data_IF_060358709722
#
_entry.id   IF_060358709722
#
_cell.length_a   1.000
_cell.length_b   1.000
_cell.length_c   1.000
_cell.angle_alpha   90.00
_cell.angle_beta   90.00
_cell.angle_gamma   90.00
#
_symmetry.space_group_name_H-M   'P 1'
#
loop_
_entity.id
_entity.type
_entity.pdbx_description
1 polymer ?
#
# COMPACT_ATOMS: atom_id res chain seq x y z
N UNK A 1 -8.75 -19.87 6.84
CA UNK A 1 -9.82 -20.36 7.45
C UNK A 1 -11.03 -19.25 6.19
N UNK A 2 -10.72 -18.57 6.42
CA UNK A 2 -11.91 -17.14 6.00
C UNK A 2 -11.40 -17.54 4.68
N UNK A 3 -10.31 -17.74 4.11
CA UNK A 3 -10.04 -17.10 1.93
C UNK A 3 -9.45 -15.80 1.97
N UNK A 4 -8.95 -14.84 3.31
CA UNK A 4 -8.49 -13.85 2.54
C UNK A 4 -6.89 -13.95 2.42
N UNK A 5 -6.55 -13.26 1.42
CA UNK A 5 -5.23 -13.25 1.37
C UNK A 5 -4.63 -11.88 1.04
N UNK A 6 -3.30 -11.95 1.92
CA UNK A 6 -2.67 -10.40 2.13
C UNK A 6 -1.30 -10.41 1.05
N UNK A 7 -1.46 -9.76 0.22
CA UNK A 7 -0.52 -8.74 -0.59
C UNK A 7 0.50 -7.88 -0.09
N UNK A 8 1.70 -7.38 -0.50
CA UNK A 8 2.17 -6.21 -0.52
C UNK A 8 3.36 -6.12 -1.13
N UNK A 9 3.24 -4.88 -1.40
CA UNK A 9 3.85 -4.04 -2.97
C UNK A 9 4.85 -3.11 -2.19
N UNK A 10 6.11 -2.53 -3.21
CA UNK A 10 6.48 -1.40 -2.95
C UNK A 10 6.15 -0.16 -4.19
N UNK A 11 5.24 0.95 -3.75
CA UNK A 11 4.94 1.75 -5.22
C UNK A 11 5.76 3.18 -5.03
N UNK A 12 7.04 3.32 -4.17
CA UNK A 12 7.91 4.43 -3.95
C UNK A 12 8.68 3.96 -3.10
N UNK A 13 10.16 4.81 -3.48
CA UNK A 13 11.52 4.68 -2.74
C UNK A 13 12.05 6.04 -3.41
N UNK A 14 12.66 7.04 -2.18
CA UNK A 14 13.45 8.06 -2.54
C UNK A 14 12.79 8.96 -3.49
N UNK A 15 11.32 9.16 -3.76
CA UNK A 15 10.95 9.96 -5.06
C UNK A 15 10.63 9.03 -5.77
N UNK A 16 11.19 7.80 -6.09
CA UNK A 16 10.99 6.81 -7.53
C UNK A 16 9.80 6.35 -7.30
N UNK A 17 8.76 6.53 -8.25
CA UNK A 17 7.49 5.85 -8.03
C UNK A 17 7.74 4.94 -8.93
N UNK A 18 7.11 3.67 -8.96
CA UNK A 18 6.55 2.69 -9.87
C UNK A 18 5.22 3.30 -10.99
N UNK A 19 5.25 2.59 -11.89
CA UNK A 19 3.54 3.40 -12.73
C UNK A 19 2.68 2.53 -12.20
N UNK A 20 1.20 2.96 -12.18
CA UNK A 20 0.51 2.92 -11.52
C UNK A 20 0.01 1.47 -12.68
N UNK A 21 -0.40 0.17 -11.91
CA UNK A 21 -0.24 -1.60 -12.81
C UNK A 21 -2.09 -2.06 -12.04
N UNK A 22 -3.16 -1.63 -13.72
CA UNK A 22 -4.18 -2.27 -13.21
C UNK A 22 -4.45 -3.67 -12.61
N UNK A 23 -3.23 -4.50 -12.99
CA UNK A 23 -3.07 -5.52 -11.96
C UNK A 23 -1.02 -6.26 -11.79
N UNK A 24 -1.36 -6.44 -10.51
CA UNK A 24 -0.05 -6.87 -10.34
C UNK A 24 0.01 -8.78 -10.12
N UNK A 25 0.93 -9.04 -11.03
CA UNK A 25 0.96 -10.24 -10.93
C UNK A 25 1.26 -10.87 -9.40
N UNK A 26 1.07 -11.11 -8.30
CA UNK A 26 1.01 -11.57 -6.82
C UNK A 26 1.92 -12.99 -6.84
N UNK A 27 1.44 -14.14 -7.45
CA UNK A 27 2.58 -15.25 -7.60
C UNK A 27 3.88 -15.04 -8.09
N UNK A 28 4.19 -14.10 -9.07
CA UNK A 28 5.59 -13.80 -9.47
C UNK A 28 6.41 -12.88 -8.58
N UNK A 29 5.28 -11.93 -8.03
CA UNK A 29 5.82 -11.01 -7.30
C UNK A 29 6.32 -11.88 -6.04
N UNK A 30 5.48 -13.09 -5.00
CA UNK A 30 5.78 -14.04 -4.50
C UNK A 30 6.91 -14.79 -4.32
N UNK A 31 6.96 -15.59 -5.66
CA UNK A 31 7.57 -16.49 -5.74
C UNK A 31 9.13 -15.71 -5.94
N UNK A 32 9.34 -14.49 -6.11
CA UNK A 32 10.38 -14.29 -6.13
C UNK A 32 11.35 -13.61 -4.72
N UNK A 33 12.45 -14.49 -3.99
CA UNK A 33 12.55 -14.55 -2.96
C UNK A 33 13.40 -13.12 -2.49
N UNK A 34 13.08 -13.21 -1.27
CA UNK A 34 13.23 -11.62 -0.35
C UNK A 34 14.80 -12.03 -0.08
N UNK A 35 15.77 -11.51 -0.94
CA UNK A 35 17.18 -11.95 -0.28
C UNK A 35 17.26 -10.28 -0.23
N UNK A 36 17.92 -10.44 0.96
CA UNK A 36 19.14 -9.33 1.80
C UNK A 36 20.35 -9.07 0.63
N UNK A 37 20.85 -9.88 0.46
CA UNK A 37 22.31 -10.16 -0.66
C UNK A 37 21.98 -9.98 -2.04
N UNK A 38 21.87 -8.90 -2.85
CA UNK A 38 22.31 -8.75 -4.39
C UNK A 38 22.46 -10.15 -5.14
N UNK A 39 21.66 -11.06 -5.12
CA UNK A 39 22.14 -12.04 -6.49
C UNK A 39 21.35 -11.40 -7.59
N UNK A 40 22.69 -11.69 -8.51
CA UNK A 40 21.95 -11.51 -10.09
C UNK A 40 21.01 -12.53 -10.72
N UNK A 41 19.85 -11.77 -10.99
CA UNK A 41 18.50 -12.40 -11.00
C UNK A 41 17.72 -11.90 -10.73
N UNK A 42 16.88 -11.58 -9.91
CA UNK A 42 15.74 -10.41 -10.05
C UNK A 42 15.76 -9.07 -8.67
N UNK A 43 15.38 -8.14 -9.48
CA UNK A 43 15.87 -6.43 -9.38
C UNK A 43 14.47 -6.59 -8.41
N UNK A 44 13.29 -6.61 -8.97
CA UNK A 44 12.09 -6.72 -8.27
C UNK A 44 12.38 -7.27 -6.83
N UNK A 45 12.72 -8.07 -6.51
CA UNK A 45 13.15 -8.82 -5.28
C UNK A 45 14.02 -8.07 -4.64
N UNK A 46 14.63 -7.58 -4.96
CA UNK A 46 15.23 -6.58 -3.80
C UNK A 46 14.56 -5.64 -3.24
N UNK A 47 13.69 -5.08 -4.07
CA UNK A 47 13.09 -3.76 -3.20
C UNK A 47 11.52 -4.24 -3.62
N UNK A 48 10.97 -5.45 -3.74
CA UNK A 48 9.70 -5.93 -3.51
C UNK A 48 8.21 -5.01 -4.56
N UNK A 49 8.95 -4.34 -5.57
CA UNK A 49 8.44 -3.47 -6.42
C UNK A 49 7.99 -4.34 -8.09
N UNK A 50 6.66 -4.02 -8.69
CA UNK A 50 6.05 -5.20 -9.44
C UNK A 50 5.92 -4.80 -10.45
N UNK A 51 7.19 -3.25 -11.09
CA UNK A 51 7.30 -2.46 -12.14
C UNK A 51 8.96 -2.69 -11.86
N UNK A 52 9.67 -3.63 -12.98
CA UNK A 52 10.46 -3.68 -13.13
C UNK A 52 11.72 -2.57 -13.73
N UNK A 53 11.23 -1.56 -14.35
CA UNK A 53 12.17 -0.60 -14.93
C UNK A 53 11.97 0.41 -13.28
N UNK A 54 11.38 0.53 -12.67
CA UNK A 54 11.27 1.32 -11.40
C UNK A 54 11.73 0.70 -10.22
N UNK A 55 12.16 -0.40 -10.17
CA UNK A 55 13.03 -1.63 -9.04
C UNK A 55 14.35 -0.84 -9.71
N UNK A 56 14.49 -1.14 -10.64
CA UNK A 56 16.35 -0.47 -11.52
C UNK A 56 16.61 0.87 -10.41
N UNK A 57 15.41 1.33 -11.08
CA UNK A 57 15.86 3.19 -10.32
C UNK A 57 15.47 3.31 -8.87
N UNK A 58 14.83 2.34 -8.25
CA UNK A 58 14.72 2.56 -6.75
C UNK A 58 16.27 1.96 -6.03
N UNK A 59 16.68 1.17 -6.35
CA UNK A 59 17.94 0.29 -6.55
C UNK A 59 19.12 1.83 -6.69
N UNK A 60 19.18 2.04 -7.52
CA UNK A 60 20.03 3.08 -7.80
C UNK A 60 20.01 4.46 -6.56
N UNK A 61 18.91 4.55 -6.69
CA UNK A 61 18.23 5.95 -5.39
C UNK A 61 19.07 5.51 -4.36
N UNK A 62 18.25 3.82 -3.61
CA UNK A 62 19.22 3.43 -2.15
C UNK A 62 20.79 3.74 -2.05
N UNK A 63 21.60 3.52 -3.51
CA UNK A 63 22.71 3.15 -3.44
C UNK A 63 23.20 4.49 -3.64
N UNK A 64 22.99 5.29 -4.05
CA UNK A 64 23.09 6.61 -4.23
C UNK A 64 23.23 7.45 -2.80
N UNK A 65 21.68 7.70 -2.15
CA UNK A 65 21.31 7.90 -0.64
C UNK A 65 22.85 7.07 0.26
N UNK A 66 23.27 5.92 0.09
CA UNK A 66 23.87 5.34 0.98
C UNK A 66 24.85 6.08 0.54
N UNK A 67 26.00 6.14 -0.59
CA UNK A 67 27.12 6.85 -0.25
C UNK A 67 26.77 8.28 -0.17
N UNK A 68 25.99 9.15 -0.29
CA UNK A 68 25.84 10.31 0.07
C UNK A 68 25.94 10.21 1.68
N UNK A 69 25.88 8.64 2.57
CA UNK A 69 25.35 9.04 4.02
C UNK A 69 24.09 9.47 4.45
N UNK A 70 23.13 9.33 3.58
CA UNK A 70 21.39 9.72 4.23
C UNK A 70 20.33 8.85 3.92
N UNK A 71 19.73 9.02 3.83
CA UNK A 71 18.39 7.39 3.93
C UNK A 71 17.30 8.37 3.34
N UNK A 72 16.73 7.08 2.23
CA UNK A 72 15.18 7.42 1.59
C UNK A 72 14.09 6.82 2.58
N UNK A 73 12.78 7.56 2.21
CA UNK A 73 11.84 6.82 2.52
C UNK A 73 11.03 6.11 1.00
N UNK A 74 9.52 5.84 1.55
CA UNK A 74 9.27 4.94 0.49
C UNK A 74 7.43 5.12 0.97
N UNK A 75 6.83 4.84 0.00
CA UNK A 75 5.25 4.02 0.01
C UNK A 75 4.99 2.19 -0.10
N UNK A 76 4.25 2.20 0.67
CA UNK A 76 4.02 0.63 0.43
C UNK A 76 2.39 0.90 -0.31
N UNK A 77 2.14 -0.64 -0.61
CA UNK A 77 0.87 -0.94 -0.71
C UNK A 77 0.71 -2.29 -0.20
N UNK A 78 -0.21 -2.28 0.36
CA UNK A 78 -1.39 -4.04 0.65
C UNK A 78 -2.12 -3.70 0.17
N UNK A 79 -2.42 -4.81 0.05
CA UNK A 79 -3.86 -5.21 -0.76
C UNK A 79 -4.34 -6.88 0.30
N UNK A 80 -5.41 -7.15 0.13
CA UNK A 80 -6.43 -8.11 0.64
C UNK A 80 -7.63 -8.31 0.16
N UNK A 81 -7.00 -9.89 -0.69
CA UNK A 81 -8.35 -9.72 -1.14
C UNK A 81 -9.26 -11.41 -0.70
N UNK A 82 -10.40 -11.14 -1.01
CA UNK A 82 -11.39 -12.41 -0.27
C UNK A 82 -12.09 -11.46 0.96
N UNK A 83 -11.78 -10.83 1.03
CA UNK A 83 -12.53 -10.24 2.58
C UNK A 83 -14.02 -10.43 2.44
N UNK A 84 -14.68 -11.07 3.15
CA UNK A 84 -16.75 -11.17 2.73
C UNK A 84 -17.10 -9.32 3.03
N UNK A 85 -17.86 -9.70 2.76
CA UNK A 85 -19.14 -8.39 2.39
C UNK A 85 -19.30 -8.11 4.09
N UNK A 86 -19.27 -6.68 4.72
CA UNK A 86 -19.90 -6.25 6.00
C UNK A 86 -18.63 -6.54 7.13
N UNK A 87 -17.88 -7.09 7.17
CA UNK A 87 -16.59 -6.73 7.79
C UNK A 87 -16.25 -5.30 8.86
N UNK A 88 -16.89 -4.80 9.88
CA UNK A 88 -16.31 -3.93 10.60
C UNK A 88 -17.80 -3.54 10.97
N UNK A 89 -18.07 -2.26 11.07
CA UNK A 89 -19.38 -1.53 11.54
C UNK A 89 -19.45 -0.23 11.04
N UNK A 90 -20.67 0.47 10.56
CA UNK A 90 -21.30 1.84 10.46
C UNK A 90 -21.87 2.29 11.37
N UNK A 91 -21.88 2.16 12.43
CA UNK A 91 -22.20 2.36 13.94
C UNK A 91 -21.77 3.72 14.97
N UNK A 92 -20.55 3.09 15.48
CA UNK A 92 -19.14 3.98 15.82
C UNK A 92 -18.05 4.07 15.64
N UNK A 93 -17.53 5.02 15.89
CA UNK A 93 -16.11 5.43 14.95
C UNK A 93 -14.96 4.48 15.46
N UNK A 94 -15.11 4.03 16.55
CA UNK A 94 -14.29 3.21 17.39
C UNK A 94 -14.73 1.59 16.67
N UNK A 95 -15.65 1.14 15.83
CA UNK A 95 -16.04 0.24 15.49
C UNK A 95 -15.95 -0.36 13.74
N UNK A 96 -15.67 1.02 13.01
CA UNK A 96 -15.08 1.04 11.94
C UNK A 96 -13.63 0.09 11.37
N UNK A 97 -13.67 -0.44 10.60
CA UNK A 97 -12.77 -1.24 9.65
C UNK A 97 -12.29 -0.42 9.35
N UNK A 98 -11.99 0.81 8.62
CA UNK A 98 -11.19 2.20 8.47
C UNK A 98 -10.30 2.43 9.30
N UNK A 99 -10.87 2.83 10.39
CA UNK A 99 -10.47 3.47 11.76
C UNK A 99 -9.47 2.45 12.20
N UNK A 100 -9.88 1.01 12.46
CA UNK A 100 -9.16 0.16 13.00
C UNK A 100 -7.67 -0.53 12.83
N UNK A 101 -8.00 -0.16 10.69
CA UNK A 101 -7.16 -0.98 9.69
C UNK A 101 -5.45 0.88 10.01
N UNK A 102 -6.21 2.09 9.79
CA UNK A 102 -5.83 3.24 10.05
C UNK A 102 -4.77 3.74 11.43
N UNK A 103 -5.26 2.87 12.54
CA UNK A 103 -4.28 3.12 13.99
C UNK A 103 -3.50 1.97 13.70
N UNK A 104 -3.77 0.41 13.37
CA UNK A 104 -2.87 -0.53 13.02
C UNK A 104 -1.44 -0.33 12.23
N UNK A 105 -1.98 0.38 11.06
CA UNK A 105 -0.64 1.11 10.52
C UNK A 105 -0.02 1.95 10.83
N UNK A 106 -0.66 3.50 11.20
CA UNK A 106 -0.04 4.18 11.74
C UNK A 106 0.63 4.08 13.37
N UNK A 107 0.17 2.16 14.00
CA UNK A 107 0.87 2.39 14.70
C UNK A 107 2.46 1.92 14.71
N UNK A 108 2.68 1.36 13.67
CA UNK A 108 4.26 1.06 13.45
C UNK A 108 4.87 2.08 12.94
N UNK A 109 6.41 1.88 13.37
CA UNK A 109 7.71 2.87 13.73
C UNK A 109 7.62 3.33 12.06
N UNK A 110 8.11 4.42 12.21
CA UNK A 110 8.20 4.88 10.99
C UNK A 110 7.06 5.72 9.93
N UNK A 111 5.68 4.79 10.27
CA UNK A 111 4.98 5.58 9.01
C UNK A 111 4.33 6.73 9.78
N UNK A 112 4.11 7.88 8.56
CA UNK A 112 3.80 8.75 8.40
C UNK A 112 2.58 9.29 8.53
N UNK A 113 1.84 8.31 7.13
CA UNK A 113 0.74 8.58 6.69
C UNK A 113 -0.20 6.59 5.60
N UNK A 114 -0.93 6.55 6.41
CA UNK A 114 -1.93 6.32 5.30
C UNK A 114 -3.25 6.39 4.71
N UNK A 115 -3.31 5.91 3.83
CA UNK A 115 -4.52 6.56 2.53
C UNK A 115 -5.45 4.85 2.36
N UNK A 116 -6.33 5.16 1.84
CA UNK A 116 -7.64 3.85 1.63
C UNK A 116 -7.86 3.81 0.17
N UNK A 117 -7.93 3.27 -0.77
CA UNK A 117 -8.60 3.07 -2.32
C UNK A 117 -7.19 4.54 -2.87
N UNK A 118 -8.10 5.24 -4.10
CA UNK A 118 -7.68 6.12 -4.53
C UNK A 118 -7.12 7.32 -3.28
N UNK A 119 -7.27 7.25 -2.45
CA UNK A 119 -6.85 8.35 -1.36
C UNK A 119 -7.00 9.56 -1.38
N UNK A 120 -5.69 10.48 -1.60
CA UNK A 120 -5.58 11.74 -1.49
C UNK A 120 -6.17 12.32 -2.80
N UNK A 121 -5.75 11.25 -3.99
CA UNK A 121 -5.95 11.75 -5.51
C UNK A 121 -7.97 11.57 -5.63
N UNK A 122 -8.66 11.65 -4.62
CA UNK A 122 -10.01 11.97 -4.35
C UNK A 122 -10.12 13.26 -4.96
N UNK A 123 -9.08 14.03 -3.89
CA UNK A 123 -9.43 15.51 -3.69
C UNK A 123 -9.78 16.32 -5.01
N UNK A 124 -8.92 15.67 -6.14
CA UNK A 124 -9.27 16.48 -7.46
C UNK A 124 -10.01 15.62 -8.16
N UNK A 125 -10.57 14.63 -7.81
CA UNK A 125 -11.70 14.00 -8.89
C UNK A 125 -13.41 14.48 -8.26
N UNK A 126 -14.62 14.80 -9.27
CA UNK A 126 -15.69 14.87 -9.08
C UNK A 126 -16.15 13.63 -8.26
N UNK A 127 -17.34 14.19 -7.37
CA UNK A 127 -17.96 13.01 -7.20
C UNK A 127 -18.43 11.72 -7.79
N UNK A 128 -19.05 12.20 -9.05
CA UNK A 128 -19.49 11.28 -9.96
C UNK A 128 -18.22 10.35 -10.56
N UNK A 129 -17.03 10.63 -9.97
CA UNK A 129 -15.85 10.23 -10.69
C UNK A 129 -15.32 9.38 -9.57
N UNK A 130 -15.48 9.96 -8.36
CA UNK A 130 -14.65 8.92 -6.89
C UNK A 130 -15.82 7.58 -6.97
N UNK A 131 -17.16 8.05 -6.63
CA UNK A 131 -18.05 6.80 -6.33
C UNK A 131 -17.99 5.46 -7.50
N UNK A 132 -18.09 4.51 -6.28
CA UNK A 132 -17.41 3.13 -7.16
C UNK A 132 -18.99 3.04 -7.02
N UNK A 133 -19.01 2.92 -8.29
CA UNK A 133 -20.97 2.34 -8.89
C UNK A 133 -21.13 0.78 -8.80
N UNK A 134 -22.19 0.50 -8.26
CA UNK A 134 -22.59 -0.81 -8.24
C UNK A 134 -23.28 -1.60 -9.83
N UNK A 135 -22.78 -2.65 -10.22
CA UNK A 135 -23.32 -3.28 -10.86
C UNK A 135 -23.42 -4.48 -10.98
N UNK A 136 -24.34 -5.27 -11.82
CA UNK A 136 -24.14 -6.71 -12.19
C UNK A 136 -23.15 -7.43 -11.93
N UNK A 137 -22.98 -8.27 -11.48
CA UNK A 137 -21.44 -8.92 -11.92
C UNK A 137 -21.73 -9.91 -12.88
N UNK A 138 -20.88 -10.12 -13.91
CA UNK A 138 -20.98 -10.66 -15.22
C UNK A 138 -20.76 -12.35 -14.52
N UNK A 139 -21.32 -13.53 -15.40
CA UNK A 139 -20.82 -14.78 -14.98
C UNK A 139 -19.74 -15.24 -15.17
N UNK A 140 -18.35 -13.93 -15.93
CA UNK A 140 -17.37 -14.70 -16.19
C UNK A 140 -16.51 -13.90 -14.95
N UNK A 141 -17.23 -12.76 -14.24
CA UNK A 141 -16.76 -12.26 -12.90
C UNK A 141 -17.00 -12.98 -11.75
N UNK A 142 -17.86 -13.98 -11.50
CA UNK A 142 -18.35 -14.91 -10.19
C UNK A 142 -16.87 -15.79 -10.13
N UNK A 143 -16.30 -16.25 -10.78
CA UNK A 143 -15.57 -17.20 -10.60
C UNK A 143 -16.30 -18.44 -10.45
N UNK A 144 -15.10 -19.39 -10.47
CA UNK A 144 -15.65 -20.64 -9.80
C UNK A 144 -15.58 -21.12 -7.87
N UNK A 145 -15.03 -19.96 -7.11
CA UNK A 145 -15.43 -20.03 -5.74
C UNK A 145 -17.08 -19.97 -5.60
N UNK A 146 -17.62 -21.19 -5.08
CA UNK A 146 -19.41 -20.84 -5.24
C UNK A 146 -19.47 -20.55 -3.56
N UNK A 147 -18.64 -20.31 -2.63
CA UNK A 147 -18.98 -19.44 -1.68
C UNK A 147 -19.06 -17.56 -1.56
N UNK A 148 -18.16 -17.20 -2.66
CA UNK A 148 -18.57 -15.82 -2.87
C UNK A 148 -20.04 -15.74 -3.74
N UNK A 149 -21.19 -15.50 -2.36
CA UNK A 149 -22.17 -15.57 -3.58
C UNK A 149 -22.58 -14.38 -3.38
N UNK A 150 -21.81 -13.15 -4.48
CA UNK A 150 -22.69 -12.16 -4.60
C UNK A 150 -23.29 -11.78 -5.80
N UNK A 151 -23.97 -10.96 -5.69
CA UNK A 151 -24.52 -10.81 -7.22
C UNK A 151 -24.28 -9.65 -8.01
N UNK A 152 -23.23 -9.15 -7.40
CA UNK A 152 -23.02 -7.44 -7.93
C UNK A 152 -21.51 -7.25 -7.44
N UNK A 153 -20.71 -6.71 -8.13
CA UNK A 153 -19.92 -5.72 -8.29
C UNK A 153 -19.23 -4.02 -8.24
N UNK A 154 -18.30 -3.79 -7.48
CA UNK A 154 -18.05 -2.52 -8.18
C UNK A 154 -17.33 -2.08 -10.08
N UNK A 155 -17.84 -0.73 -10.65
CA UNK A 155 -17.21 -0.74 -11.61
C UNK A 155 -15.82 0.00 -11.26
N UNK A 156 -15.36 0.57 -10.37
CA UNK A 156 -14.27 1.26 -9.48
C UNK A 156 -13.78 0.53 -8.19
N UNK A 157 -12.64 0.85 -7.68
CA UNK A 157 -12.42 0.52 -6.68
C UNK A 157 -11.48 1.90 -5.59
N UNK A 158 -12.09 3.45 -5.89
CA UNK A 158 -11.72 4.44 -5.62
C UNK A 158 -12.11 4.34 -3.77
N UNK A 159 -12.57 3.73 -3.20
CA UNK A 159 -12.86 3.30 -1.62
C UNK A 159 -11.94 2.34 -0.90
N UNK A 160 -11.50 1.64 -2.16
CA UNK A 160 -10.17 0.48 -1.54
C UNK A 160 -10.69 -0.55 -0.64
N UNK A 161 -12.22 -0.73 -1.13
CA UNK A 161 -13.11 -1.94 -0.58
C UNK A 161 -13.14 -1.52 0.46
N UNK A 162 -13.87 -0.62 1.04
CA UNK A 162 -14.39 -0.19 2.35
C UNK A 162 -15.16 1.35 2.53
N UNK A 163 -16.16 0.84 2.29
CA UNK A 163 -17.25 2.07 2.61
C UNK A 163 -18.11 1.91 4.48
N UNK A 164 -18.04 3.27 4.81
CA UNK A 164 -18.71 3.49 5.72
C UNK A 164 -18.70 2.99 6.77
N UNK A 165 -17.85 2.53 6.85
CA UNK A 165 -16.50 1.62 7.49
C UNK A 165 -16.59 -0.06 7.92
N UNK A 166 -17.23 -0.56 6.80
CA UNK A 166 -17.18 -1.63 6.09
C UNK A 166 -16.59 -2.03 5.29
N UNK A 167 -16.50 -3.69 4.73
CA UNK A 167 -15.85 -4.02 3.58
C UNK A 167 -17.26 -4.28 2.86
N UNK A 168 -16.93 -3.88 1.38
CA UNK A 168 -17.43 -3.85 0.53
C UNK A 168 -17.43 -5.22 -0.62
N UNK A 169 -16.44 -6.00 -0.07
CA UNK A 169 -16.46 -6.83 -1.24
C UNK A 169 -15.09 -7.40 -1.84
N UNK A 170 -14.72 -5.69 -2.36
CA UNK A 170 -13.77 -5.59 -3.21
C UNK A 170 -12.66 -5.53 -2.36
N UNK A 171 -11.29 -5.63 -3.20
CA UNK A 171 -10.42 -5.96 -2.27
C UNK A 171 -10.10 -4.46 -1.78
N UNK A 172 -9.38 -4.74 -0.51
CA UNK A 172 -8.71 -3.77 0.59
C UNK A 172 -8.09 -3.20 0.23
N UNK A 173 -7.24 -2.15 -0.31
CA UNK A 173 -6.10 -1.43 -0.74
C UNK A 173 -5.76 -0.72 0.47
N UNK A 174 -4.60 -0.50 1.03
CA UNK A 174 -3.82 -0.04 2.17
C UNK A 174 -3.01 0.85 1.18
N UNK A 175 -2.47 2.13 1.34
CA UNK A 175 -0.98 2.71 1.51
C UNK A 175 -0.44 3.06 2.90
N UNK A 176 0.45 2.85 2.82
CA UNK A 176 1.39 4.21 4.15
C UNK A 176 2.88 4.36 3.80
N UNK A 177 3.06 5.66 4.02
CA UNK A 177 4.06 6.59 3.82
C UNK A 177 5.17 5.93 5.19
N UNK A 178 6.23 5.27 4.53
CA UNK A 178 7.31 5.47 5.37
C UNK A 178 8.34 6.64 5.35
N UNK A 179 8.99 7.32 6.34
CA UNK A 179 9.44 8.18 6.80
C UNK A 179 10.96 7.79 6.04
N UNK A 180 12.08 8.24 6.10
CA UNK A 180 13.69 8.04 5.50
C UNK A 180 13.61 7.90 7.28
N UNK A 181 15.09 7.11 7.37
CA UNK A 181 15.23 6.92 8.75
C UNK A 181 16.06 7.51 9.70
N UNK A 182 15.68 8.01 10.92
CA UNK A 182 16.21 9.80 11.43
C UNK A 182 17.65 9.27 11.41
N UNK A 183 18.55 8.09 11.49
CA UNK A 183 19.87 7.79 12.22
C UNK A 183 20.62 7.30 10.65
N UNK A 184 21.21 9.02 10.19
CA UNK A 184 22.02 9.33 9.01
C UNK A 184 23.42 9.26 9.42
N UNK A 185 24.67 8.76 8.49
CA UNK A 185 25.89 9.22 8.71
C UNK A 185 26.43 10.49 8.89
N UNK A 186 25.58 11.65 7.97
CA UNK A 186 25.67 12.65 8.03
C UNK A 186 25.28 13.32 9.21
N UNK A 187 26.03 14.03 10.25
CA UNK A 187 25.49 14.61 11.53
C UNK A 187 24.90 15.65 10.65
N UNK A 188 23.04 15.84 11.34
CA UNK A 188 22.80 17.44 11.18
C UNK A 188 23.15 17.99 12.54
N UNK A 189 22.99 19.53 11.88
CA UNK A 189 22.76 20.57 12.91
C UNK A 189 21.65 20.29 14.04
N UNK A 190 22.27 20.69 14.98
CA UNK A 190 21.67 20.13 16.52
C UNK A 190 22.10 21.18 17.33
N UNK A 191 21.45 21.14 18.51
CA UNK A 191 21.95 22.54 19.49
C UNK A 191 22.61 21.81 20.61
N UNK A 192 23.48 22.15 21.45
CA UNK A 192 24.78 21.77 22.30
C UNK A 192 23.18 22.31 23.67
N UNK A 193 23.41 21.27 24.15
CA UNK A 193 22.27 21.14 25.44
C UNK A 193 23.09 22.24 26.67
N UNK A 194 24.03 22.07 26.71
CA UNK A 194 24.91 22.72 28.17
C UNK A 194 25.21 24.26 27.41
N UNK A 195 25.37 24.95 25.82
CA UNK A 195 25.32 26.13 25.80
C UNK A 195 24.31 26.66 25.49
N UNK A 196 23.65 25.79 24.86
CA UNK A 196 22.35 26.26 24.09
C UNK A 196 22.66 26.67 23.08
N UNK A 197 23.88 26.84 22.47
CA UNK A 197 24.35 27.34 21.18
C UNK A 197 24.28 25.83 20.34
N UNK A 198 24.13 26.49 18.55
CA UNK A 198 24.50 25.47 17.61
C UNK A 198 26.07 25.42 17.22
#
# INVERSE_FOLDING_TARGET
EFGIQIHGHVLCIGGIHARPSDSVDWDALEATPYHREHTEGSKMAAVRCADPEAADRMIAEIDAAREAGDSVGGIIEVVATGAPIGLGSHIQWDRKLTGKLAAAVMSINAVKGVEFGAGFTQADMRGSQVHDVVKPMDEWERGSDERVVRPWSRRTNNSGGLEGGMTTGEPLVVRAIVKPIATIMNGLETVDLTTGGF
#
